data_IF_704552320637
#
_entry.id   IF_704552320637
#
_cell.length_a   1.000
_cell.length_b   1.000
_cell.length_c   1.000
_cell.angle_alpha   90.00
_cell.angle_beta   90.00
_cell.angle_gamma   90.00
#
_symmetry.space_group_name_H-M   'P 1'
#
loop_
_entity.id
_entity.type
_entity.pdbx_description
1 polymer ?
#
# COMPACT_ATOMS: atom_id res chain seq x y z
N UNK A 1 -28.19 -51.34 6.69
CA UNK A 1 -28.52 -50.87 7.44
C UNK A 1 -27.48 -50.25 7.56
N UNK A 2 -27.56 -48.38 7.07
CA UNK A 2 -26.84 -47.70 7.47
C UNK A 2 -26.77 -46.52 8.07
N UNK A 3 -25.43 -46.60 9.03
CA UNK A 3 -25.11 -45.22 9.96
C UNK A 3 -24.09 -45.54 10.07
N UNK A 4 -22.55 -44.87 9.32
CA UNK A 4 -22.02 -44.13 10.65
C UNK A 4 -21.82 -42.52 10.17
N UNK A 5 -21.66 -42.19 11.74
CA UNK A 5 -21.86 -41.04 11.75
C UNK A 5 -20.87 -39.86 11.10
N UNK A 6 -20.39 -38.92 10.03
CA UNK A 6 -19.61 -38.53 9.85
C UNK A 6 -19.11 -37.31 11.08
N UNK A 7 -18.24 -37.09 11.53
CA UNK A 7 -17.82 -36.32 12.89
C UNK A 7 -17.08 -35.03 11.73
N UNK A 8 -17.75 -33.62 11.90
CA UNK A 8 -17.58 -32.50 11.36
C UNK A 8 -16.55 -31.96 11.90
N UNK A 9 -15.42 -31.81 10.98
CA UNK A 9 -14.57 -31.05 11.50
C UNK A 9 -14.51 -29.68 11.50
N UNK A 10 -14.88 -29.61 13.14
CA UNK A 10 -14.82 -27.96 13.27
C UNK A 10 -13.37 -27.16 14.10
N UNK A 11 -12.92 -27.13 12.73
CA UNK A 11 -11.23 -26.32 12.79
C UNK A 11 -11.56 -25.41 11.84
N UNK A 12 -12.35 -24.29 11.41
CA UNK A 12 -11.60 -22.82 10.96
C UNK A 12 -12.42 -21.56 11.44
N UNK A 13 -12.16 -21.58 13.08
CA UNK A 13 -12.36 -19.81 13.40
C UNK A 13 -11.07 -19.27 14.20
N UNK A 14 -9.60 -19.47 13.93
CA UNK A 14 -8.87 -18.62 14.72
C UNK A 14 -8.42 -17.97 12.93
N UNK A 15 -9.39 -17.11 12.55
CA UNK A 15 -8.79 -15.78 12.27
C UNK A 15 -7.49 -14.81 13.13
N UNK A 16 -6.09 -15.31 13.00
CA UNK A 16 -5.25 -14.29 13.21
C UNK A 16 -5.72 -12.55 12.76
N UNK A 17 -6.39 -11.74 13.57
CA UNK A 17 -6.49 -10.36 13.95
C UNK A 17 -4.91 -10.30 13.82
N UNK A 18 -4.25 -10.23 12.82
CA UNK A 18 -2.85 -9.86 12.17
C UNK A 18 -2.76 -8.26 11.97
N UNK A 19 -2.04 -7.53 12.50
CA UNK A 19 -1.62 -6.14 12.79
C UNK A 19 -0.79 -5.62 11.15
N UNK A 20 -1.71 -5.96 10.29
CA UNK A 20 -1.13 -5.54 8.65
C UNK A 20 -1.50 -4.28 8.17
N UNK A 21 -1.27 -3.18 9.24
CA UNK A 21 -1.92 -1.78 8.94
C UNK A 21 -0.75 -1.21 7.46
N UNK A 22 0.55 -1.71 7.09
CA UNK A 22 1.06 -1.49 6.04
C UNK A 22 1.15 -2.13 5.23
N UNK A 23 1.04 -3.43 5.22
CA UNK A 23 1.67 -4.95 4.05
C UNK A 23 0.46 -4.48 3.15
N UNK A 24 -0.44 -3.82 3.02
CA UNK A 24 -1.52 -3.43 1.87
C UNK A 24 -1.61 -2.26 1.39
N UNK A 25 -0.96 -1.15 2.40
CA UNK A 25 -0.95 0.50 2.21
C UNK A 25 -0.81 0.34 0.98
N UNK A 26 0.14 0.41 -0.24
CA UNK A 26 0.57 0.69 -1.37
C UNK A 26 -0.59 -0.39 -2.54
N UNK A 27 -0.74 -1.00 -1.86
CA UNK A 27 -1.87 -2.01 -3.16
C UNK A 27 -3.20 -1.50 -2.66
N UNK A 28 -3.36 -0.87 -1.62
CA UNK A 28 -5.22 0.04 -1.54
C UNK A 28 -4.90 1.56 -1.85
N UNK A 29 -3.67 1.90 -1.98
CA UNK A 29 -3.82 3.25 -2.39
C UNK A 29 -3.81 3.08 -4.20
N UNK A 30 -3.13 2.36 -4.49
CA UNK A 30 -2.87 2.31 -6.04
C UNK A 30 -4.59 2.07 -6.68
N UNK A 31 -4.88 0.96 -5.94
CA UNK A 31 -6.69 0.49 -6.46
C UNK A 31 -6.97 1.43 -6.52
N UNK A 32 -7.23 2.25 -5.10
CA UNK A 32 -8.40 3.28 -5.07
C UNK A 32 -8.11 4.89 -6.06
N UNK A 33 -6.64 5.34 -6.49
CA UNK A 33 -6.57 6.02 -7.59
C UNK A 33 -6.20 5.15 -8.57
N UNK A 34 -6.38 3.92 -9.15
CA UNK A 34 -6.53 3.60 -10.64
C UNK A 34 -4.86 3.99 -10.98
N UNK A 35 -3.75 3.74 -10.00
CA UNK A 35 -2.44 4.12 -10.69
C UNK A 35 -1.82 2.83 -11.72
N UNK A 36 -1.15 2.82 -12.93
CA UNK A 36 -0.61 2.20 -13.23
C UNK A 36 0.32 1.51 -12.77
N UNK A 37 0.59 0.17 -12.70
CA UNK A 37 1.56 -0.43 -12.36
C UNK A 37 3.25 -0.17 -12.82
N UNK A 38 3.23 0.23 -14.21
CA UNK A 38 4.25 0.42 -14.44
C UNK A 38 4.93 1.69 -13.99
N UNK A 39 4.14 2.55 -12.83
CA UNK A 39 4.67 3.60 -12.26
C UNK A 39 5.46 3.12 -10.86
N UNK A 40 5.64 2.29 -10.63
CA UNK A 40 5.86 1.34 -9.60
C UNK A 40 7.47 0.79 -9.63
N UNK A 41 7.64 0.53 -11.13
CA UNK A 41 9.09 0.58 -11.29
C UNK A 41 10.33 1.06 -11.08
N UNK A 42 11.19 0.13 -10.51
CA UNK A 42 12.48 0.47 -9.97
C UNK A 42 13.71 -0.14 -10.21
N UNK A 43 14.98 0.41 -10.21
CA UNK A 43 16.12 -0.37 -10.08
C UNK A 43 16.96 -0.13 -9.41
N UNK A 44 16.57 1.03 -8.20
CA UNK A 44 17.32 1.72 -6.98
C UNK A 44 16.47 2.29 -6.36
N UNK A 45 16.91 2.35 -4.81
CA UNK A 45 16.40 3.66 -4.13
C UNK A 45 15.98 4.97 -4.89
N UNK A 46 17.17 5.36 -5.41
CA UNK A 46 17.15 6.64 -5.91
C UNK A 46 16.04 7.23 -6.87
N UNK A 47 15.55 5.75 -7.68
CA UNK A 47 14.80 5.71 -8.64
C UNK A 47 13.27 5.68 -7.87
N UNK A 48 12.90 6.43 -6.48
CA UNK A 48 11.82 6.04 -6.19
C UNK A 48 12.04 7.54 -5.01
N UNK A 49 10.39 8.21 -5.56
CA UNK A 49 9.90 9.59 -4.75
C UNK A 49 8.76 9.20 -4.00
N UNK A 50 8.54 10.27 -2.73
CA UNK A 50 7.31 10.06 -2.49
C UNK A 50 6.58 11.07 -3.08
N UNK A 51 5.25 10.39 -2.55
CA UNK A 51 4.27 11.85 -3.38
C UNK A 51 3.22 11.85 -2.03
N UNK A 52 2.79 12.81 -1.52
CA UNK A 52 1.58 13.11 -0.64
C UNK A 52 0.22 12.31 -0.90
N UNK A 53 -0.60 11.77 -0.17
CA UNK A 53 -1.89 11.39 -0.53
C UNK A 53 -2.34 12.01 0.55
N UNK A 54 -3.31 12.93 -0.14
CA UNK A 54 -4.43 13.44 1.32
C UNK A 54 -4.90 12.49 2.20
N UNK A 55 -4.43 13.07 3.48
CA UNK A 55 -4.77 12.37 4.96
C UNK A 55 -3.98 11.35 5.07
N UNK A 56 -3.15 10.62 4.29
CA UNK A 56 -2.36 9.86 4.60
C UNK A 56 -1.21 9.60 4.51
N UNK A 57 -0.85 8.71 4.83
CA UNK A 57 0.80 8.59 4.95
C UNK A 57 1.37 8.88 3.56
N UNK A 58 2.22 9.55 2.79
CA UNK A 58 2.81 9.27 1.60
C UNK A 58 2.66 7.94 0.86
N UNK A 59 2.70 8.30 -0.24
CA UNK A 59 3.09 6.80 -1.42
C UNK A 59 4.43 6.57 -2.39
N UNK A 60 5.18 5.88 -2.19
CA UNK A 60 6.28 5.44 -2.78
C UNK A 60 6.17 5.63 -4.00
N UNK A 61 6.82 6.04 -5.25
CA UNK A 61 6.60 5.83 -6.96
C UNK A 61 8.16 6.06 -7.02
N UNK A 62 7.80 5.60 -8.90
CA UNK A 62 9.06 5.83 -9.70
C UNK A 62 9.04 7.83 -10.12
N UNK A 63 10.27 8.09 -9.26
CA UNK A 63 10.61 9.44 -9.49
C UNK A 63 9.95 10.40 -11.22
N UNK A 64 10.63 9.12 -12.12
CA UNK A 64 9.73 9.19 -13.28
C UNK A 64 8.43 9.97 -13.54
N UNK A 65 7.52 9.38 -12.70
CA UNK A 65 6.09 9.17 -12.78
C UNK A 65 5.36 10.29 -11.59
N UNK A 66 6.13 11.01 -10.52
CA UNK A 66 5.84 11.57 -9.52
C UNK A 66 5.00 12.65 -9.71
N UNK A 67 5.13 13.24 -10.86
CA UNK A 67 3.63 14.15 -11.09
C UNK A 67 2.97 13.74 -11.74
N UNK A 68 2.48 13.15 -12.34
CA UNK A 68 1.73 12.01 -13.26
C UNK A 68 0.48 11.76 -11.62
N UNK A 69 1.67 10.64 -10.74
CA UNK A 69 0.97 10.31 -9.70
C UNK A 69 0.26 11.29 -8.74
N UNK A 70 0.83 12.18 -8.09
CA UNK A 70 0.21 13.37 -7.60
C UNK A 70 -1.19 13.91 -7.98
N UNK A 71 -1.12 13.99 -9.22
CA UNK A 71 -2.37 14.79 -10.13
C UNK A 71 -3.78 13.45 -9.98
N UNK A 72 -3.04 12.66 -10.07
CA UNK A 72 -3.88 11.13 -10.50
C UNK A 72 -4.96 11.08 -8.31
N UNK A 73 -3.48 11.29 -7.92
CA UNK A 73 -3.90 11.06 -5.89
C UNK A 73 -4.69 12.15 -5.48
N UNK A 74 -4.66 13.22 -6.44
CA UNK A 74 -5.67 14.96 -6.02
C UNK A 74 -6.82 14.55 -6.33
N UNK A 75 -6.73 13.78 -7.73
CA UNK A 75 -8.05 13.34 -8.74
C UNK A 75 -9.18 12.28 -7.62
N UNK A 76 -8.19 11.63 -7.80
CA UNK A 76 -9.09 10.13 -7.51
C UNK A 76 -9.49 9.94 -5.44
N UNK A 77 -8.83 11.26 -4.96
CA UNK A 77 -8.88 11.08 -3.15
C UNK A 77 -9.00 12.58 -2.81
N UNK A 78 -10.48 12.91 -3.37
CA UNK A 78 -10.55 14.56 -2.63
C UNK A 78 -10.84 14.66 -1.69
N UNK A 79 -10.27 15.81 -1.33
CA UNK A 79 -10.78 16.35 0.17
C UNK A 79 -10.27 16.03 1.34
N UNK A 80 -9.18 16.77 2.06
CA UNK A 80 -8.43 16.64 3.45
C UNK A 80 -8.26 17.89 3.62
N UNK A 81 -8.82 18.58 4.96
CA UNK A 81 -8.42 19.91 5.57
C UNK A 81 -7.15 19.56 6.37
N UNK A 82 -6.18 18.51 6.35
CA UNK A 82 -4.79 18.05 6.88
C UNK A 82 -3.91 17.97 5.83
N UNK A 83 -2.11 18.07 6.41
CA UNK A 83 -1.88 17.31 5.06
C UNK A 83 -1.52 15.89 4.98
N UNK A 84 -0.68 15.33 4.70
CA UNK A 84 0.13 14.11 4.34
C UNK A 84 0.68 14.04 5.88
N UNK A 85 0.79 12.57 6.11
CA UNK A 85 1.43 12.54 7.25
C UNK A 85 3.15 11.47 6.82
N UNK A 86 4.39 12.56 7.22
CA UNK A 86 5.80 12.50 6.98
C UNK A 86 5.52 11.39 7.43
N UNK A 87 5.78 10.16 7.80
CA UNK A 87 5.86 9.09 8.57
C UNK A 87 6.47 8.03 7.79
N UNK A 88 6.70 8.41 6.05
CA UNK A 88 7.14 7.35 5.78
C UNK A 88 8.52 7.59 4.83
N UNK A 89 9.10 6.14 4.08
CA UNK A 89 10.12 6.27 3.62
C UNK A 89 9.85 5.95 2.23
N UNK A 90 10.58 6.41 0.93
CA UNK A 90 10.64 5.71 -0.67
C UNK A 90 11.43 4.38 -0.26
N UNK A 91 11.45 2.75 -0.73
CA UNK A 91 12.68 1.99 -0.74
C UNK A 91 12.09 1.24 -2.40
N UNK A 92 13.07 0.66 -2.72
CA UNK A 92 13.49 -0.06 -3.97
C UNK A 92 13.45 -1.51 -3.46
N UNK A 93 12.17 -1.74 -3.55
CA UNK A 93 12.12 -3.94 -3.24
C UNK A 93 11.63 -4.74 -4.38
N UNK A 94 11.97 -5.76 -4.51
CA UNK A 94 12.14 -6.26 -5.40
C UNK A 94 11.42 -5.85 -6.99
N UNK A 95 12.78 -5.22 -7.19
CA UNK A 95 12.14 -3.88 -8.65
C UNK A 95 10.95 -3.15 -8.37
N UNK A 96 10.28 -2.61 -7.34
CA UNK A 96 9.25 -2.00 -6.82
C UNK A 96 9.64 -0.88 -5.84
N UNK A 97 8.93 0.28 -6.65
CA UNK A 97 9.20 1.36 -5.24
C UNK A 97 7.97 1.25 -4.17
N UNK A 98 8.22 0.88 -2.87
CA UNK A 98 7.68 0.31 -2.09
C UNK A 98 7.22 1.68 -0.98
N UNK A 99 6.24 2.11 -0.21
CA UNK A 99 5.99 2.52 0.98
C UNK A 99 6.72 1.79 2.25
N UNK A 100 7.76 2.72 3.13
CA UNK A 100 8.11 1.73 4.56
C UNK A 100 7.87 2.65 5.15
N UNK A 101 7.47 2.76 6.87
CA UNK A 101 7.89 3.44 7.93
C UNK A 101 8.89 4.28 7.96
N UNK A 102 8.78 5.35 8.34
CA UNK A 102 10.26 6.00 8.61
C UNK A 102 10.84 5.99 9.93
N UNK A 103 12.28 5.35 9.79
CA UNK A 103 12.72 5.16 11.26
C UNK A 103 12.61 6.21 12.06
N UNK A 104 11.73 6.52 13.48
CA UNK A 104 12.03 7.03 14.22
C UNK A 104 13.30 7.25 14.53
N UNK A 105 13.87 8.44 15.21
CA UNK A 105 15.59 8.57 15.50
C UNK A 105 14.76 8.94 17.29
#
# INVERSE_FOLDING_TARGET
MKSTLSLVFLAALLQPAAAHHLDDYDARIRAEAHLPGEWFACKSTDDCALVSVPCRSDLAVSAAHREAARDALVEAIPFCLGSSLNDTEAACEKRQCVTLPAKTE
#
